data_IF_394633247887
#
_entry.id   IF_394633247887
#
_cell.length_a   1.000
_cell.length_b   1.000
_cell.length_c   1.000
_cell.angle_alpha   90.00
_cell.angle_beta   90.00
_cell.angle_gamma   90.00
#
_symmetry.space_group_name_H-M   'P 1'
#
loop_
_entity.id
_entity.type
_entity.pdbx_description
1 polymer ?
#
# COMPACT_ATOMS: atom_id res chain seq x y z
N UNK A 1 2.65 -22.39 -19.71
CA UNK A 1 1.93 -21.65 -18.63
C UNK A 1 2.13 -20.19 -18.59
N UNK A 2 1.38 -19.98 -18.39
CA UNK A 2 0.95 -18.50 -18.23
C UNK A 2 0.86 -18.31 -16.71
N UNK A 3 2.30 -18.17 -15.70
CA UNK A 3 1.99 -17.55 -14.44
C UNK A 3 1.61 -15.87 -14.76
N UNK A 4 0.06 -16.08 -14.16
CA UNK A 4 -0.50 -14.92 -13.72
C UNK A 4 -0.13 -14.34 -12.16
N UNK A 5 0.63 -13.70 -12.73
CA UNK A 5 1.27 -13.07 -11.33
C UNK A 5 -0.12 -12.70 -10.44
N UNK A 6 0.12 -13.30 -9.26
CA UNK A 6 -0.93 -13.23 -8.36
C UNK A 6 -1.36 -12.03 -7.58
N UNK A 7 -2.24 -11.09 -7.79
CA UNK A 7 -2.95 -10.18 -8.08
C UNK A 7 -3.02 -9.97 -6.64
N UNK A 8 -2.26 -9.06 -5.30
CA UNK A 8 -2.46 -8.57 -4.18
C UNK A 8 -3.43 -7.25 -4.32
N UNK A 9 -4.51 -7.30 -3.84
CA UNK A 9 -4.97 -5.96 -3.37
C UNK A 9 -4.44 -5.18 -1.73
N UNK A 10 -4.30 -3.93 -1.80
CA UNK A 10 -3.69 -3.20 -0.30
C UNK A 10 -5.41 -2.95 0.34
N UNK A 11 -5.12 -1.97 1.24
CA UNK A 11 -6.46 -1.79 2.34
C UNK A 11 -7.46 -1.21 1.83
N UNK A 12 -6.83 0.00 0.52
CA UNK A 12 -7.84 0.88 -0.03
C UNK A 12 -8.01 0.24 -1.67
N UNK A 13 -7.40 -0.87 -1.93
CA UNK A 13 -8.05 -1.94 -3.11
C UNK A 13 -6.92 -1.30 -4.21
N UNK A 14 -5.92 -0.84 -3.64
CA UNK A 14 -4.42 -0.95 -4.50
C UNK A 14 -3.82 -1.84 -5.27
N UNK A 15 -3.57 -2.32 -6.42
CA UNK A 15 -2.65 -3.60 -7.01
C UNK A 15 -1.16 -3.20 -5.91
N UNK A 16 -0.91 -4.48 -5.15
CA UNK A 16 0.62 -4.08 -4.58
C UNK A 16 1.86 -3.88 -5.05
N UNK A 17 2.27 -4.54 -6.06
CA UNK A 17 3.26 -4.28 -7.07
C UNK A 17 3.06 -3.22 -7.42
N UNK A 18 2.05 -2.17 -7.99
CA UNK A 18 2.15 -0.90 -8.44
C UNK A 18 2.30 0.01 -7.03
N UNK A 19 1.81 0.12 -5.74
CA UNK A 19 2.17 0.41 -4.88
C UNK A 19 3.70 0.59 -4.33
N UNK A 20 4.02 -0.75 -4.95
CA UNK A 20 5.88 -0.87 -4.67
C UNK A 20 6.77 -0.24 -5.28
N UNK A 21 6.00 -0.25 -6.67
CA UNK A 21 6.87 0.50 -7.75
C UNK A 21 6.59 2.21 -7.27
N UNK A 22 5.36 2.94 -7.22
CA UNK A 22 5.32 4.12 -6.48
C UNK A 22 6.15 4.55 -5.44
N UNK A 23 5.80 3.80 -4.78
CA UNK A 23 7.18 3.97 -3.35
C UNK A 23 8.65 4.56 -3.99
N UNK A 24 9.07 3.49 -5.02
CA UNK A 24 10.37 3.54 -5.04
C UNK A 24 10.31 5.02 -5.86
N UNK A 25 9.96 5.27 -6.62
CA UNK A 25 9.66 5.95 -7.88
C UNK A 25 9.51 7.71 -6.52
N UNK A 26 8.74 7.47 -5.69
CA UNK A 26 8.54 8.98 -4.89
C UNK A 26 9.49 8.94 -3.90
N UNK A 27 10.21 7.93 -4.19
CA UNK A 27 11.47 7.64 -3.01
C UNK A 27 12.99 8.49 -3.98
N UNK A 28 12.91 8.40 -5.09
CA UNK A 28 14.18 8.62 -6.05
C UNK A 28 13.48 10.15 -6.58
N UNK A 29 12.14 10.44 -6.62
CA UNK A 29 11.89 11.95 -6.84
C UNK A 29 12.33 12.80 -5.63
N UNK A 30 12.35 12.12 -4.51
CA UNK A 30 12.61 12.76 -3.54
C UNK A 30 10.95 13.40 -2.43
N UNK A 31 9.48 13.10 -3.50
CA UNK A 31 8.69 13.41 -3.42
C UNK A 31 8.00 12.75 -2.00
N UNK A 32 8.71 13.48 -0.43
CA UNK A 32 7.92 13.01 0.90
C UNK A 32 6.51 12.47 0.67
N UNK A 33 5.65 13.62 0.40
CA UNK A 33 4.17 13.31 0.40
C UNK A 33 3.82 12.16 -0.72
N UNK A 34 4.24 11.93 -1.64
CA UNK A 34 3.85 10.57 -1.97
C UNK A 34 4.34 9.70 -1.68
N UNK A 35 5.35 9.23 -0.97
CA UNK A 35 6.22 8.19 -0.75
C UNK A 35 5.61 7.97 0.67
N UNK A 36 5.47 8.84 1.62
CA UNK A 36 4.69 8.44 3.17
C UNK A 36 3.27 8.09 2.66
N UNK A 37 2.09 8.80 1.84
CA UNK A 37 1.41 8.08 1.69
C UNK A 37 1.42 6.26 0.84
N UNK A 38 2.57 5.68 -0.21
CA UNK A 38 2.42 4.72 -0.22
C UNK A 38 3.00 3.30 0.59
N UNK A 39 3.98 4.39 1.56
CA UNK A 39 5.11 3.23 2.54
C UNK A 39 3.69 3.06 3.84
N UNK A 40 2.78 4.01 3.59
CA UNK A 40 1.93 3.75 4.84
C UNK A 40 0.85 2.64 3.94
N UNK A 41 0.33 2.76 2.74
CA UNK A 41 -0.81 2.24 2.38
C UNK A 41 -0.09 0.56 1.96
N UNK A 42 1.21 0.44 1.84
CA UNK A 42 2.11 -1.22 2.21
C UNK A 42 1.61 -1.65 3.52
N UNK A 43 1.83 -0.53 4.90
CA UNK A 43 1.98 -1.10 6.37
C UNK A 43 1.07 -1.07 7.07
N UNK A 44 0.37 -0.43 6.89
CA UNK A 44 -1.77 -0.54 6.92
C UNK A 44 -1.98 -1.51 6.34
N UNK A 45 -1.64 -2.31 5.37
CA UNK A 45 -2.37 -3.63 4.51
C UNK A 45 -1.38 -4.52 5.07
N UNK A 46 -0.20 -4.80 6.04
CA UNK A 46 0.10 -5.98 6.82
C UNK A 46 1.06 -6.28 6.30
N UNK A 47 1.58 -5.32 4.98
CA UNK A 47 3.21 -5.54 4.19
C UNK A 47 4.57 -4.46 5.68
N UNK A 48 4.52 -4.89 6.63
CA UNK A 48 5.06 -3.91 7.53
C UNK A 48 6.48 -4.43 7.47
N UNK A 49 6.89 -5.98 7.21
CA UNK A 49 8.27 -5.77 6.72
C UNK A 49 8.93 -6.04 5.38
N UNK A 50 7.93 -6.12 4.86
CA UNK A 50 8.18 -5.66 3.37
C UNK A 50 8.24 -4.39 2.82
N UNK A 51 8.17 -3.41 3.50
CA UNK A 51 7.74 -1.61 3.07
C UNK A 51 9.31 -1.22 4.37
N UNK A 52 9.80 -1.97 5.30
CA UNK A 52 10.97 -1.52 5.97
C UNK A 52 12.18 -1.99 5.32
N UNK A 53 12.03 -3.48 4.77
CA UNK A 53 13.19 -3.96 3.91
C UNK A 53 13.44 -2.77 2.66
N UNK A 54 12.40 -2.41 2.22
CA UNK A 54 12.38 -1.63 0.54
C UNK A 54 13.00 -0.36 1.23
N UNK A 55 12.80 0.27 2.03
CA UNK A 55 13.72 1.61 3.02
C UNK A 55 14.83 1.10 3.32
N UNK A 56 15.32 0.18 3.98
CA UNK A 56 16.79 -0.25 4.45
C UNK A 56 17.12 -0.75 3.13
N UNK A 57 16.50 -1.41 2.30
CA UNK A 57 17.44 -1.56 0.88
C UNK A 57 17.69 -0.41 -0.03
N UNK A 58 16.99 0.83 0.28
CA UNK A 58 16.79 2.38 -0.35
C UNK A 58 18.51 2.31 0.43
N UNK A 59 18.38 2.74 1.70
CA UNK A 59 19.29 3.04 2.25
C UNK A 59 21.03 2.58 2.28
N UNK A 60 21.06 1.00 1.93
CA UNK A 60 21.86 0.11 1.87
C UNK A 60 22.83 0.67 0.38
N UNK A 61 21.92 0.16 -0.17
CA UNK A 61 22.51 0.57 -2.09
C UNK A 61 22.81 2.59 -2.40
N UNK A 62 21.81 3.37 -1.59
CA UNK A 62 22.25 4.46 -2.07
C UNK A 62 23.38 5.47 -1.31
N UNK A 63 23.29 5.34 0.33
CA UNK A 63 23.39 6.58 1.33
C UNK A 63 24.30 5.34 1.74
N UNK A 64 24.78 3.96 2.13
CA UNK A 64 25.52 3.55 2.64
C UNK A 64 27.12 3.92 2.71
N UNK A 65 27.79 4.38 1.60
CA UNK A 65 28.97 4.93 1.08
C UNK A 65 29.53 6.05 2.12
N UNK A 66 28.32 6.77 1.80
CA UNK A 66 28.59 8.59 2.06
C UNK A 66 28.06 8.93 3.51
N UNK A 67 27.04 8.02 4.11
CA UNK A 67 26.09 8.52 5.11
C UNK A 67 26.15 6.76 6.33
N UNK A 68 27.01 6.69 6.52
CA UNK A 68 27.69 5.59 7.99
C UNK A 68 26.35 5.64 9.08
N UNK A 69 26.57 7.34 9.44
CA UNK A 69 25.74 7.35 10.70
C UNK A 69 24.54 7.77 10.49
N UNK A 70 23.89 7.51 9.23
CA UNK A 70 22.17 7.01 9.06
C UNK A 70 22.10 6.12 8.98
N UNK A 71 22.97 5.20 9.14
CA UNK A 71 22.03 3.72 9.14
C UNK A 71 21.85 2.94 10.38
N UNK A 72 23.68 4.11 11.08
CA UNK A 72 22.95 3.61 12.47
C UNK A 72 22.37 4.32 13.54
N UNK A 73 21.52 5.34 12.94
CA UNK A 73 20.16 6.00 13.14
C UNK A 73 19.29 5.23 12.84
N UNK A 74 18.81 4.77 11.29
CA UNK A 74 17.76 3.72 10.86
C UNK A 74 17.49 2.80 11.85
N UNK A 75 18.89 2.02 12.08
CA UNK A 75 18.64 0.74 12.83
C UNK A 75 18.29 1.02 14.13
N UNK A 76 18.45 2.23 15.08
CA UNK A 76 18.09 2.11 16.32
C UNK A 76 16.61 3.10 16.47
N UNK A 77 16.30 3.43 14.90
CA UNK A 77 14.47 3.63 15.28
C UNK A 77 13.73 2.80 14.50
N UNK A 78 14.19 1.83 13.81
CA UNK A 78 13.16 0.57 12.95
C UNK A 78 13.15 -0.10 14.31
N UNK A 79 11.75 0.02 14.04
CA UNK A 79 10.81 -1.30 14.83
C UNK A 79 9.31 -1.14 14.30
N UNK A 80 9.17 -2.25 14.16
CA UNK A 80 8.00 -3.02 13.21
C UNK A 80 6.75 -2.91 13.61
N UNK A 81 6.41 -2.66 15.05
CA UNK A 81 5.50 -2.03 15.73
C UNK A 81 5.10 -0.54 15.83
N UNK A 82 5.84 0.09 15.81
CA UNK A 82 5.86 2.27 15.78
C UNK A 82 5.86 2.15 14.00
N UNK A 83 4.34 2.79 13.95
CA UNK A 83 4.81 3.04 12.67
C UNK A 83 5.37 4.41 11.82
N UNK A 84 5.33 5.54 13.10
CA UNK A 84 6.29 6.63 13.05
C UNK A 84 7.60 6.26 12.94
N UNK A 85 8.09 4.75 12.77
CA UNK A 85 9.63 4.62 12.37
C UNK A 85 9.88 4.72 10.63
N UNK A 86 8.30 4.66 9.91
CA UNK A 86 8.30 4.50 8.36
C UNK A 86 8.44 5.87 8.34
N UNK A 87 7.65 6.99 9.06
CA UNK A 87 8.19 8.35 8.61
C UNK A 87 9.46 8.60 9.02
N UNK A 88 9.95 8.57 9.78
CA UNK A 88 11.08 8.93 10.16
C UNK A 88 12.22 8.54 9.62
N UNK A 89 12.06 6.97 9.47
CA UNK A 89 13.10 6.59 8.11
C UNK A 89 12.94 6.85 6.56
N UNK A 90 12.20 7.38 6.18
CA UNK A 90 11.95 7.43 4.88
C UNK A 90 11.69 9.58 4.43
N UNK A 91 11.80 10.15 5.95
CA UNK A 91 11.77 11.48 5.92
C UNK A 91 13.51 11.64 5.79
N UNK A 92 14.26 11.08 6.62
CA UNK A 92 15.81 11.12 6.31
C UNK A 92 16.03 10.19 4.76
N UNK A 93 15.31 9.88 4.08
CA UNK A 93 16.04 9.07 3.30
C UNK A 93 15.67 9.92 1.31
N UNK A 94 14.52 10.65 1.90
CA UNK A 94 14.33 11.68 0.88
C UNK A 94 14.91 13.64 1.21
N UNK A 95 15.16 13.46 2.33
CA UNK A 95 15.97 14.97 2.82
C UNK A 95 17.21 14.76 2.62
N UNK A 96 18.17 13.66 2.69
CA UNK A 96 19.44 13.60 2.19
C UNK A 96 19.82 13.53 0.64
N UNK A 97 21.10 13.81 0.49
CA UNK A 97 21.65 13.75 -1.09
C UNK A 97 22.30 12.91 -0.80
N UNK A 98 22.41 11.27 -1.60
CA UNK A 98 23.08 10.70 -1.42
C UNK A 98 24.68 10.19 -1.81
N UNK A 99 24.48 11.28 -3.38
CA UNK A 99 26.08 11.58 -3.39
C UNK A 99 26.96 12.32 -2.40
N UNK A 100 26.51 12.94 -1.36
CA UNK A 100 27.63 14.02 -0.73
C UNK A 100 27.52 13.37 0.90
N UNK A 101 28.65 13.33 1.31
CA UNK A 101 28.95 12.80 2.43
C UNK A 101 28.23 13.32 3.52
N UNK A 102 27.74 12.78 4.61
CA UNK A 102 27.88 13.45 5.81
C UNK A 102 28.57 14.00 6.56
N UNK A 103 27.95 15.15 6.94
CA UNK A 103 28.80 16.03 7.64
C UNK A 103 29.51 15.65 9.09
N UNK A 104 30.01 16.36 9.94
CA UNK A 104 30.71 15.71 11.26
C UNK A 104 29.30 15.71 12.28
N UNK A 105 28.70 16.89 12.33
CA UNK A 105 27.19 17.18 12.77
C UNK A 105 26.10 17.13 12.34
N UNK A 106 25.74 15.95 11.18
CA UNK A 106 25.10 15.44 10.83
C UNK A 106 23.55 15.67 12.20
N UNK A 107 22.32 16.20 11.71
CA UNK A 107 21.27 15.99 12.19
C UNK A 107 20.21 14.94 11.68
N UNK A 108 19.43 14.03 11.96
CA UNK A 108 18.65 13.12 11.83
C UNK A 108 17.49 13.70 12.65
N UNK A 109 16.48 13.73 11.49
CA UNK A 109 14.70 14.01 11.84
C UNK A 109 14.33 12.86 12.48
N UNK A 110 13.19 12.96 13.72
CA UNK A 110 12.48 11.98 13.85
C UNK A 110 11.12 12.44 13.97
N UNK A 111 9.99 11.59 13.65
CA UNK A 111 8.85 11.73 12.97
C UNK A 111 8.09 11.42 14.56
N UNK A 112 7.08 12.24 14.91
CA UNK A 112 6.45 11.47 16.78
C UNK A 112 5.11 11.04 15.68
N UNK A 113 4.32 10.21 16.76
CA UNK A 113 3.19 9.75 16.24
C UNK A 113 2.27 10.60 15.93
N UNK A 114 2.48 11.53 16.61
CA UNK A 114 0.99 12.48 15.89
C UNK A 114 0.93 12.88 14.70
N UNK A 115 2.18 12.77 14.44
CA UNK A 115 2.15 13.96 12.99
C UNK A 115 1.96 12.73 11.75
N UNK A 116 1.48 11.22 11.92
CA UNK A 116 1.06 10.37 11.12
C UNK A 116 -0.38 9.99 11.73
N UNK A 117 -1.28 10.38 12.47
CA UNK A 117 -2.54 10.03 12.44
C UNK A 117 -3.01 10.16 11.52
N UNK A 118 -3.17 10.74 10.67
CA UNK A 118 -3.79 11.43 9.41
C UNK A 118 -3.35 9.96 7.99
N UNK A 119 -2.57 9.13 8.26
CA UNK A 119 -1.89 7.68 7.84
C UNK A 119 -2.78 6.82 8.11
N UNK A 120 -3.41 6.58 9.39
CA UNK A 120 -4.16 5.51 9.79
C UNK A 120 -4.79 5.41 9.05
N UNK A 121 -4.99 3.79 8.86
CA UNK A 121 -6.47 3.48 8.71
C UNK A 121 -7.53 3.69 9.10
N UNK A 122 -8.65 4.37 8.60
CA UNK A 122 -9.61 4.57 9.12
C UNK A 122 -11.07 4.02 8.81
N UNK A 123 -12.01 3.37 9.25
CA UNK A 123 -13.01 2.22 9.00
C UNK A 123 -13.99 3.28 8.55
N UNK A 124 -14.79 3.03 7.54
CA UNK A 124 -15.78 3.39 6.68
C UNK A 124 -16.99 3.95 8.21
N UNK A 125 -17.30 4.97 8.29
CA UNK A 125 -17.98 5.42 9.01
C UNK A 125 -19.59 4.67 8.95
N UNK A 126 -20.86 4.34 10.11
CA UNK A 126 -21.69 4.13 9.57
C UNK A 126 -22.67 4.80 8.52
N UNK A 127 -22.87 5.85 9.08
CA UNK A 127 -23.63 6.61 7.54
C UNK A 127 -23.34 6.79 6.13
N UNK A 128 -21.47 6.33 6.28
CA UNK A 128 -20.60 6.38 4.47
C UNK A 128 -21.00 5.27 4.13
N UNK A 129 -21.49 5.13 2.71
CA UNK A 129 -21.70 4.23 2.05
C UNK A 129 -20.95 3.13 2.11
N UNK A 130 -20.13 1.97 1.86
CA UNK A 130 -19.00 1.42 1.86
C UNK A 130 -18.40 1.90 0.18
N UNK A 131 -19.66 1.55 -0.88
CA UNK A 131 -18.87 2.09 -2.15
C UNK A 131 -18.33 3.53 -2.34
N UNK A 132 -18.80 4.38 -1.44
CA UNK A 132 -18.20 5.25 -1.82
C UNK A 132 -16.73 5.64 -0.82
N UNK A 133 -16.01 5.06 -0.15
CA UNK A 133 -15.36 4.95 0.65
C UNK A 133 -13.75 4.84 -0.41
N UNK A 134 -13.92 4.20 -1.11
CA UNK A 134 -12.51 4.19 -2.23
C UNK A 134 -12.16 5.80 -2.44
N UNK A 135 -13.30 6.36 -3.01
CA UNK A 135 -13.16 7.77 -4.06
C UNK A 135 -12.54 8.60 -2.92
N UNK A 136 -12.81 8.77 -1.30
CA UNK A 136 -12.20 9.45 -0.50
C UNK A 136 -11.03 9.24 0.22
N UNK A 137 -10.45 7.61 -0.27
CA UNK A 137 -9.58 7.84 0.45
C UNK A 137 -7.97 7.30 -0.61
N UNK A 138 -8.36 6.95 -1.71
CA UNK A 138 -7.46 6.74 -3.49
C UNK A 138 -6.91 7.67 -3.08
N UNK A 139 -6.01 8.52 -2.75
CA UNK A 139 -5.10 9.84 -3.48
C UNK A 139 -4.83 10.28 -4.46
N UNK A 140 -3.78 8.95 -4.68
CA UNK A 140 -2.95 9.16 -6.26
C UNK A 140 -2.55 8.00 -7.20
N UNK A 141 -2.85 7.94 -8.28
CA UNK A 141 -2.41 6.96 -8.90
C UNK A 141 -0.95 6.29 -8.76
N UNK A 142 -1.16 5.06 -8.79
CA UNK A 142 0.15 4.05 -8.68
C UNK A 142 0.83 4.06 -10.19
N UNK A 143 2.18 3.72 -10.19
CA UNK A 143 2.87 4.44 -11.05
C UNK A 143 2.74 2.89 -12.04
N UNK A 144 2.34 3.52 -13.30
CA UNK A 144 1.99 2.50 -14.22
C UNK A 144 3.01 1.51 -14.32
N UNK A 145 2.67 0.40 -14.88
CA UNK A 145 3.83 -0.79 -15.61
C UNK A 145 4.08 -0.75 -17.35
N UNK A 146 5.34 -0.64 -17.14
CA UNK A 146 6.12 -0.98 -18.58
C UNK A 146 5.50 -1.55 -19.78
N UNK A 147 4.81 -3.01 -19.04
CA UNK A 147 4.39 -3.56 -19.73
C UNK A 147 2.60 -3.40 -20.10
N UNK A 148 2.25 -3.63 -21.37
CA UNK A 148 0.88 -3.52 -21.18
C UNK A 148 -0.20 -4.76 -21.05
N UNK A 149 0.57 -5.59 -21.20
CA UNK A 149 -0.28 -7.13 -21.46
C UNK A 149 -0.92 -7.41 -19.89
N UNK A 150 -2.18 -7.91 -20.51
CA UNK A 150 -3.03 -8.26 -19.43
C UNK A 150 -3.60 -7.07 -18.43
N UNK A 151 -3.45 -5.65 -18.81
CA UNK A 151 -4.94 -4.77 -18.38
C UNK A 151 -6.23 -4.87 -18.65
N UNK A 152 -6.77 -5.85 -19.33
CA UNK A 152 -8.12 -6.05 -19.25
C UNK A 152 -8.21 -6.94 -18.31
N UNK A 153 -7.87 -8.22 -18.08
CA UNK A 153 -7.71 -9.27 -17.35
C UNK A 153 -7.30 -8.70 -16.17
N UNK A 154 -6.85 -7.57 -15.49
CA UNK A 154 -6.55 -7.29 -14.46
C UNK A 154 -7.83 -6.08 -13.69
N UNK A 155 -8.00 -5.57 -15.00
CA UNK A 155 -9.32 -4.91 -14.07
C UNK A 155 -10.48 -5.98 -14.27
N UNK A 156 -10.55 -6.90 -14.76
CA UNK A 156 -12.02 -7.95 -14.70
C UNK A 156 -11.52 -8.84 -13.48
N UNK A 157 -10.21 -8.87 -13.40
CA UNK A 157 -10.15 -9.32 -11.68
C UNK A 157 -10.40 -8.64 -10.76
N UNK A 158 -9.80 -7.17 -11.09
CA UNK A 158 -10.28 -6.30 -9.95
C UNK A 158 -11.55 -5.97 -9.77
N UNK A 159 -12.60 -6.04 -11.06
CA UNK A 159 -14.18 -6.04 -10.64
C UNK A 159 -14.90 -7.03 -9.74
N UNK A 160 -14.22 -8.11 -10.47
CA UNK A 160 -15.43 -9.71 -10.43
C UNK A 160 -14.66 -10.31 -8.79
N UNK A 161 -13.55 -9.89 -8.66
CA UNK A 161 -12.99 -11.05 -7.82
C UNK A 161 -11.67 -10.08 -7.05
N UNK A 162 -12.48 -8.88 -6.44
CA UNK A 162 -11.52 -8.19 -5.71
C UNK A 162 -11.56 -8.69 -4.14
N UNK A 163 -12.25 -9.39 -3.67
CA UNK A 163 -12.68 -9.92 -2.36
C UNK A 163 -11.37 -11.01 -2.00
N UNK A 164 -11.11 -11.75 -3.21
CA UNK A 164 -9.98 -13.10 -3.00
C UNK A 164 -8.57 -12.34 -3.00
N UNK A 165 -8.71 -11.74 -4.42
CA UNK A 165 -7.42 -10.66 -4.31
C UNK A 165 -7.37 -9.85 -2.92
N UNK A 166 -8.26 -9.30 -2.64
CA UNK A 166 -8.01 -8.50 -1.27
C UNK A 166 -7.08 -9.33 0.45
N UNK A 167 -7.54 -10.94 -0.20
CA UNK A 167 -7.78 -11.63 0.99
C UNK A 167 -6.10 -12.30 1.49
N UNK A 168 -5.08 -11.56 0.50
CA UNK A 168 -3.61 -11.65 0.54
C UNK A 168 -3.17 -10.90 1.17
N UNK A 169 -3.72 -9.59 1.69
CA UNK A 169 -3.48 -8.71 2.47
C UNK A 169 -3.72 -9.34 3.99
N UNK A 170 -2.83 -8.78 5.07
CA UNK A 170 -3.42 -9.42 6.47
C UNK A 170 -4.51 -8.30 6.79
N UNK A 171 -4.87 -7.40 6.08
CA UNK A 171 -5.92 -6.59 6.88
C UNK A 171 -7.48 -6.88 6.80
N UNK A 172 -7.73 -7.16 5.26
CA UNK A 172 -8.48 -8.34 4.62
C UNK A 172 -9.08 -9.31 5.16
N UNK A 173 -7.82 -10.14 5.06
CA UNK A 173 -8.43 -11.65 6.09
C UNK A 173 -8.84 -11.09 7.13
N UNK A 174 -7.99 -10.71 7.59
CA UNK A 174 -8.51 -10.16 9.76
C UNK A 174 -10.08 -10.02 9.12
N UNK A 175 -10.31 -8.57 8.31
CA UNK A 175 -12.10 -8.51 8.33
C UNK A 175 -12.90 -9.91 7.88
N UNK A 176 -12.66 -10.57 6.60
CA UNK A 176 -12.93 -11.73 6.62
C UNK A 176 -13.00 -12.46 7.53
N UNK A 177 -12.02 -12.91 8.27
CA UNK A 177 -12.17 -13.86 9.44
C UNK A 177 -13.21 -13.40 10.38
N UNK A 178 -13.06 -11.86 10.89
CA UNK A 178 -13.89 -11.17 11.97
C UNK A 178 -15.60 -11.55 11.52
N UNK A 179 -16.05 -11.44 10.06
CA UNK A 179 -16.95 -12.20 9.56
C UNK A 179 -17.61 -13.67 9.56
N UNK A 180 -16.85 -14.58 9.80
CA UNK A 180 -16.47 -15.98 9.50
C UNK A 180 -16.54 -16.49 8.36
N UNK A 181 -15.66 -15.55 6.94
CA UNK A 181 -15.52 -15.77 6.05
C UNK A 181 -14.64 -17.01 5.72
N UNK A 182 -14.68 -17.67 4.43
CA UNK A 182 -13.42 -18.46 4.35
C UNK A 182 -13.40 -18.19 2.76
N UNK A 183 -11.77 -18.34 2.64
CA UNK A 183 -11.03 -18.08 1.39
C UNK A 183 -10.98 -19.38 0.50
N UNK A 184 -11.55 -19.56 -0.55
CA UNK A 184 -11.54 -20.89 -1.28
C UNK A 184 -10.30 -20.70 -2.19
N UNK A 185 -9.27 -21.17 -2.21
CA UNK A 185 -8.27 -21.16 -3.11
C UNK A 185 -8.17 -21.56 -4.31
N UNK A 186 -9.63 -22.93 -4.79
CA UNK A 186 -9.96 -23.84 -5.95
C UNK A 186 -10.79 -22.61 -6.76
N UNK A 187 -11.68 -22.38 -6.03
CA UNK A 187 -13.40 -21.55 -7.01
C UNK A 187 -12.56 -20.14 -6.34
N UNK A 188 -11.33 -19.56 -6.04
CA UNK A 188 -11.10 -18.37 -6.08
C UNK A 188 -12.11 -17.40 -5.81
N UNK A 189 -12.53 -17.66 -4.37
CA UNK A 189 -14.07 -16.60 -3.99
C UNK A 189 -13.70 -16.88 -2.60
N UNK A 190 -14.64 -15.66 -2.33
CA UNK A 190 -14.75 -15.84 -0.78
C UNK A 190 -16.15 -15.98 -0.08
N UNK A 191 -16.17 -17.34 0.94
CA UNK A 191 -17.73 -17.04 0.93
C UNK A 191 -17.81 -16.90 2.69
N UNK A 192 -18.94 -16.62 3.24
CA UNK A 192 -19.72 -16.23 4.15
C UNK A 192 -20.56 -17.31 4.47
N UNK A 193 -20.64 -17.60 6.16
CA UNK A 193 -21.82 -18.53 6.36
C UNK A 193 -22.90 -17.38 7.13
N UNK A 194 -24.31 -18.18 6.86
CA UNK A 194 -25.33 -17.47 7.58
C UNK A 194 -25.34 -15.90 7.23
N UNK A 195 -25.98 -15.15 8.55
CA UNK A 195 -26.36 -13.72 8.11
C UNK A 195 -24.85 -12.79 8.23
N UNK A 196 -23.73 -13.19 8.23
CA UNK A 196 -22.27 -12.74 8.44
C UNK A 196 -22.08 -11.77 7.20
N UNK A 197 -22.77 -12.39 6.19
CA UNK A 197 -22.36 -12.36 4.85
C UNK A 197 -22.47 -9.97 4.67
N UNK A 198 -23.64 -10.51 5.18
CA UNK A 198 -24.52 -9.20 5.26
C UNK A 198 -23.81 -8.30 6.01
N UNK A 199 -23.64 -8.24 7.34
CA UNK A 199 -22.97 -7.40 7.95
C UNK A 199 -21.76 -7.06 7.87
N UNK A 200 -20.64 -8.17 6.63
CA UNK A 200 -19.67 -7.96 5.88
C UNK A 200 -19.98 -6.61 4.83
N UNK A 201 -20.58 -6.96 3.89
CA UNK A 201 -20.79 -5.73 3.09
C UNK A 201 -21.45 -4.70 3.39
N UNK A 202 -22.72 -4.39 4.61
CA UNK A 202 -22.80 -3.64 5.22
C UNK A 202 -21.54 -2.35 5.39
N UNK A 203 -20.35 -3.10 6.02
CA UNK A 203 -19.53 -2.49 5.88
C UNK A 203 -18.35 -2.20 5.02
N UNK A 204 -17.97 -3.27 4.38
CA UNK A 204 -16.89 -3.57 3.57
C UNK A 204 -17.00 -3.70 2.15
N UNK A 205 -18.28 -3.76 1.59
CA UNK A 205 -19.12 -3.46 0.20
C UNK A 205 -18.26 -2.35 -0.74
N UNK A 206 -17.12 -2.48 -0.97
CA UNK A 206 -16.14 -1.11 -1.29
C UNK A 206 -16.51 -1.68 -3.08
N UNK A 207 -16.92 -2.70 -3.63
CA UNK A 207 -17.76 -2.57 -5.14
C UNK A 207 -16.78 -1.91 -6.12
N UNK A 208 -15.69 -2.33 -6.51
CA UNK A 208 -14.88 -1.72 -6.90
C UNK A 208 -14.96 -1.17 -8.80
N UNK A 209 -16.03 -2.38 -9.25
CA UNK A 209 -16.97 -2.22 -10.29
C UNK A 209 -17.96 -1.08 -10.86
N UNK A 210 -18.58 -0.76 -9.84
CA UNK A 210 -19.22 0.67 -9.17
C UNK A 210 -18.36 2.10 -8.64
N UNK A 211 -17.02 1.78 -8.91
CA UNK A 211 -16.41 3.16 -9.04
C UNK A 211 -16.29 3.94 -10.17
N UNK A 212 -15.83 4.71 -10.54
CA UNK A 212 -15.40 5.62 -11.39
C UNK A 212 -14.28 4.72 -12.21
N UNK A 213 -14.39 5.28 -13.54
CA UNK A 213 -13.53 4.45 -14.24
C UNK A 213 -12.05 4.67 -13.82
N UNK A 214 -11.98 6.15 -14.12
CA UNK A 214 -10.96 6.76 -13.65
C UNK A 214 -10.07 6.50 -12.60
N UNK A 215 -10.84 6.02 -11.15
CA UNK A 215 -10.77 5.48 -9.74
C UNK A 215 -10.34 4.30 -10.15
N UNK A 216 -10.74 3.77 -10.71
CA UNK A 216 -10.42 1.24 -11.12
C UNK A 216 -9.11 1.55 -11.76
N UNK A 217 -8.61 2.88 -12.74
CA UNK A 217 -7.58 3.08 -13.53
C UNK A 217 -6.21 3.19 -12.39
N UNK A 218 -6.89 4.41 -11.59
CA UNK A 218 -6.28 4.85 -10.36
C UNK A 218 -5.34 3.62 -9.61
N UNK A 219 -6.31 2.78 -9.22
CA UNK A 219 -6.13 1.67 -8.10
C UNK A 219 -4.88 0.75 -9.01
N UNK A 220 -5.58 0.44 -10.41
CA UNK A 220 -4.62 -0.78 -10.87
C UNK A 220 -3.35 -0.25 -12.16
N UNK A 221 -2.97 0.88 -11.89
CA UNK A 221 -2.04 1.23 -12.96
C UNK A 221 -2.37 1.54 -14.57
N UNK A 222 -3.39 1.92 -15.19
CA UNK A 222 -3.71 1.54 -16.42
C UNK A 222 -3.88 2.77 -17.36
N UNK A 223 -3.58 2.91 -18.51
CA UNK A 223 -3.89 3.77 -19.06
C UNK A 223 -5.33 4.03 -20.17
N UNK A 224 -5.36 5.20 -20.49
CA UNK A 224 -6.79 5.53 -21.10
C UNK A 224 -6.63 4.78 -22.30
N UNK A 225 -6.10 4.27 -23.31
CA UNK A 225 -5.86 3.86 -24.60
C UNK A 225 -6.49 1.73 -24.64
N UNK A 226 -7.05 1.55 -23.24
CA UNK A 226 -7.14 -0.12 -23.08
C UNK A 226 -8.80 0.05 -22.69
N UNK A 227 -9.77 0.94 -22.53
CA UNK A 227 -10.87 0.41 -22.61
C UNK A 227 -11.57 1.01 -23.82
#
# INVERSE_FOLDING_TARGET
MSFILKVVLTRYLYDLEGVVRSLHQAMVERDYEKAIFWAYEMYYSGFRKEVLNILWRRYAEKFSANHPKLGFYIRSKIDIDQPACISTVLKNLTMKNPGVPEPANVRFVNVKEYHIEKYRTREPAGDTKPWKYLAAVCKYAISPRKEEDNAKERLTTFRERWLYHASFSSIWRERILAHSGKVDETSREVTFCGEEEDAFYEKYGFEPEEQSIELQKRCMGIFDTIL
#
